data_IF_288878849030
#
_entry.id   IF_288878849030
#
_cell.length_a   1.000
_cell.length_b   1.000
_cell.length_c   1.000
_cell.angle_alpha   90.00
_cell.angle_beta   90.00
_cell.angle_gamma   90.00
#
_symmetry.space_group_name_H-M   'P 1'
#
loop_
_entity.id
_entity.type
_entity.pdbx_description
1 polymer ?
#
# COMPACT_ATOMS: atom_id res chain seq x y z
N UNK A 1 -10.28 -31.58 -17.70
CA UNK A 1 -11.78 -31.55 -18.31
C UNK A 1 -12.91 -31.14 -17.62
N UNK A 2 -12.97 -30.75 -16.36
CA UNK A 2 -13.35 -30.79 -15.95
C UNK A 2 -13.76 -29.38 -15.53
N UNK A 3 -12.40 -28.61 -15.42
CA UNK A 3 -11.90 -26.80 -15.46
C UNK A 3 -12.14 -26.44 -16.65
N UNK A 4 -12.20 -27.25 -17.52
CA UNK A 4 -12.52 -26.76 -19.06
C UNK A 4 -13.96 -26.41 -19.21
N UNK A 5 -14.46 -27.32 -18.60
CA UNK A 5 -16.23 -27.37 -18.62
C UNK A 5 -17.08 -26.22 -17.79
N UNK A 6 -16.36 -25.74 -16.50
CA UNK A 6 -16.25 -24.35 -15.39
C UNK A 6 -16.00 -23.35 -16.82
N UNK A 7 -15.07 -22.92 -17.23
CA UNK A 7 -15.22 -21.65 -17.93
C UNK A 7 -15.41 -21.82 -19.18
N UNK A 8 -15.75 -22.58 -19.75
CA UNK A 8 -17.08 -22.48 -20.86
C UNK A 8 -18.14 -22.04 -20.17
N UNK A 9 -19.31 -22.22 -19.51
CA UNK A 9 -20.38 -22.15 -18.81
C UNK A 9 -20.26 -20.30 -18.19
N UNK A 10 -18.85 -19.98 -18.22
CA UNK A 10 -19.17 -18.47 -17.58
C UNK A 10 -19.17 -17.26 -18.72
N UNK A 11 -19.19 -17.67 -20.08
CA UNK A 11 -18.89 -16.40 -21.41
C UNK A 11 -20.76 -16.44 -21.55
N UNK A 12 -21.74 -16.67 -20.93
CA UNK A 12 -23.26 -16.04 -21.55
C UNK A 12 -24.25 -15.15 -20.56
N UNK A 13 -23.84 -15.37 -19.41
CA UNK A 13 -24.25 -14.45 -18.26
C UNK A 13 -24.76 -13.04 -18.43
N UNK A 14 -25.64 -12.16 -18.76
CA UNK A 14 -25.98 -11.05 -18.29
C UNK A 14 -25.92 -10.99 -16.72
N UNK A 15 -24.69 -10.32 -16.42
CA UNK A 15 -24.53 -9.18 -15.17
C UNK A 15 -24.85 -8.33 -14.74
N UNK A 16 -25.82 -8.09 -14.54
CA UNK A 16 -26.56 -6.50 -13.80
C UNK A 16 -25.48 -6.30 -12.89
N UNK A 17 -25.01 -4.99 -13.30
CA UNK A 17 -23.70 -3.76 -12.56
C UNK A 17 -23.96 -4.19 -11.38
N UNK A 18 -23.33 -4.08 -10.26
CA UNK A 18 -22.77 -4.70 -9.19
C UNK A 18 -22.51 -2.90 -8.23
N UNK A 19 -23.69 -2.75 -7.75
CA UNK A 19 -23.30 -1.51 -7.20
C UNK A 19 -22.77 -1.64 -5.99
N UNK A 20 -21.47 -1.23 -5.85
CA UNK A 20 -20.49 -1.53 -4.49
C UNK A 20 -21.15 -1.07 -3.26
N UNK A 21 -22.02 -1.89 -2.51
CA UNK A 21 -22.36 -1.21 -1.07
C UNK A 21 -21.71 0.05 -0.86
N UNK A 22 -22.48 0.93 -0.31
CA UNK A 22 -21.75 2.20 0.33
C UNK A 22 -21.20 1.46 1.81
N UNK A 23 -19.97 2.34 2.64
CA UNK A 23 -19.41 1.94 3.49
C UNK A 23 -20.74 1.98 4.74
N UNK A 24 -20.81 0.54 5.24
CA UNK A 24 -21.77 0.31 6.07
C UNK A 24 -21.14 0.41 7.58
N UNK A 25 -21.36 1.71 8.03
CA UNK A 25 -21.10 1.65 9.37
C UNK A 25 -21.60 0.67 10.47
N UNK A 26 -20.43 -0.32 11.18
CA UNK A 26 -20.96 -1.62 11.62
C UNK A 26 -21.99 -2.74 11.40
N UNK A 27 -21.37 -3.42 10.13
CA UNK A 27 -22.11 -4.59 10.04
C UNK A 27 -21.42 -5.36 11.22
N UNK A 28 -22.72 -6.48 11.40
CA UNK A 28 -22.49 -7.24 12.70
C UNK A 28 -21.48 -8.26 11.67
N UNK A 29 -20.28 -8.58 12.47
CA UNK A 29 -19.26 -9.59 11.99
C UNK A 29 -19.98 -11.27 11.81
N UNK A 30 -19.94 -11.29 10.44
CA UNK A 30 -20.65 -12.80 9.73
C UNK A 30 -19.04 -13.97 9.58
N UNK A 31 -19.49 -15.00 9.69
CA UNK A 31 -18.81 -16.22 9.91
C UNK A 31 -18.01 -16.37 9.02
N UNK A 32 -16.68 -16.51 9.32
CA UNK A 32 -15.82 -16.01 7.93
C UNK A 32 -14.89 -14.83 7.91
N UNK A 33 -15.45 -13.91 7.99
CA UNK A 33 -15.25 -12.38 8.43
C UNK A 33 -13.47 -12.39 9.26
N UNK A 34 -12.48 -11.72 8.97
CA UNK A 34 -11.48 -11.75 9.84
C UNK A 34 -11.49 -10.49 10.80
N UNK A 35 -10.40 -10.08 11.27
CA UNK A 35 -10.56 -9.17 12.59
C UNK A 35 -10.08 -7.73 11.89
N UNK A 36 -9.38 -7.96 10.90
CA UNK A 36 -8.51 -7.00 9.28
C UNK A 36 -9.93 -7.00 8.24
N UNK A 37 -10.48 -7.74 8.24
CA UNK A 37 -11.34 -7.41 6.73
C UNK A 37 -12.36 -8.58 7.12
N UNK A 38 -13.37 -8.21 5.91
CA UNK A 38 -14.94 -8.72 5.77
C UNK A 38 -14.12 -9.12 4.06
N UNK A 39 -14.96 -10.87 4.45
CA UNK A 39 -15.23 -11.67 3.53
C UNK A 39 -15.62 -11.35 2.66
N UNK A 40 -15.23 -10.94 0.84
CA UNK A 40 -16.29 -11.09 0.14
C UNK A 40 -16.93 -12.21 -0.77
N UNK A 41 -18.52 -12.51 -0.12
CA UNK A 41 -18.75 -12.89 -0.80
C UNK A 41 -19.13 -13.40 -2.26
N UNK A 42 -19.73 -12.06 -2.87
CA UNK A 42 -20.06 -11.47 -4.01
C UNK A 42 -19.40 -11.17 -5.19
N UNK A 43 -18.78 -11.94 -5.87
CA UNK A 43 -17.60 -11.65 -6.74
C UNK A 43 -17.48 -12.29 -7.56
N UNK A 44 -17.01 -11.80 -9.04
CA UNK A 44 -16.75 -12.65 -10.10
C UNK A 44 -15.95 -13.56 -9.88
N UNK A 45 -16.73 -14.74 -10.60
CA UNK A 45 -15.86 -16.60 -10.89
C UNK A 45 -14.76 -16.48 -10.52
N UNK A 46 -13.84 -15.73 -11.63
CA UNK A 46 -12.62 -15.63 -11.36
C UNK A 46 -11.87 -15.17 -10.72
N UNK A 47 -12.12 -14.11 -9.54
CA UNK A 47 -11.47 -13.87 -8.33
C UNK A 47 -11.74 -15.03 -7.49
N UNK A 48 -12.27 -15.98 -7.30
CA UNK A 48 -12.67 -16.84 -6.72
C UNK A 48 -11.40 -18.00 -6.94
N UNK A 49 -11.53 -18.30 -8.33
CA UNK A 49 -10.56 -19.56 -8.57
C UNK A 49 -9.27 -19.03 -8.62
N UNK A 50 -9.15 -17.49 -9.11
CA UNK A 50 -7.42 -17.43 -9.06
C UNK A 50 -6.78 -17.81 -7.76
N UNK A 51 -7.14 -17.12 -6.45
CA UNK A 51 -6.74 -17.78 -5.23
C UNK A 51 -6.50 -19.12 -5.24
N UNK A 52 -7.18 -20.23 -5.81
CA UNK A 52 -7.11 -21.50 -5.13
C UNK A 52 -5.94 -22.25 -6.50
N UNK A 53 -5.56 -21.34 -7.78
CA UNK A 53 -4.56 -21.75 -8.76
C UNK A 53 -3.47 -20.94 -8.42
N UNK A 54 -3.33 -19.67 -7.77
CA UNK A 54 -1.85 -19.07 -7.47
C UNK A 54 -2.25 -18.69 -5.81
N UNK A 55 -2.18 -19.43 -4.92
CA UNK A 55 -2.04 -19.64 -3.52
C UNK A 55 -1.08 -18.01 -2.65
N UNK A 56 -0.21 -18.46 -2.96
CA UNK A 56 1.05 -17.43 -2.46
C UNK A 56 0.69 -15.81 -3.24
N UNK A 57 1.27 -14.38 -2.70
CA UNK A 57 1.06 -13.24 -3.12
C UNK A 57 2.52 -13.17 -3.70
N UNK A 58 3.39 -13.46 -3.46
CA UNK A 58 4.74 -13.23 -4.06
C UNK A 58 4.96 -13.81 -5.73
N UNK A 59 3.73 -14.77 -5.67
CA UNK A 59 3.87 -15.61 -6.91
C UNK A 59 2.76 -14.81 -7.79
N UNK A 60 1.99 -13.14 -7.75
CA UNK A 60 1.14 -13.05 -7.95
C UNK A 60 1.56 -11.39 -8.22
N UNK A 61 2.64 -11.22 -8.58
CA UNK A 61 3.14 -9.72 -8.69
C UNK A 61 2.97 -9.24 -9.74
N UNK A 62 2.20 -7.88 -10.12
CA UNK A 62 2.38 -7.22 -11.39
C UNK A 62 3.24 -6.09 -11.05
N UNK A 63 3.75 -5.79 -11.89
CA UNK A 63 5.07 -4.74 -11.94
C UNK A 63 4.68 -3.30 -12.71
N UNK A 64 4.48 -2.39 -12.38
CA UNK A 64 4.05 -1.20 -12.66
C UNK A 64 4.91 0.11 -12.25
N UNK A 65 5.76 0.91 -14.05
CA UNK A 65 6.71 1.99 -13.53
C UNK A 65 6.10 3.06 -14.19
N UNK A 66 5.93 4.34 -13.03
CA UNK A 66 5.66 5.30 -13.93
C UNK A 66 6.37 6.53 -13.66
N UNK A 67 6.74 7.54 -14.30
CA UNK A 67 7.52 8.52 -14.32
C UNK A 67 6.82 9.99 -13.80
N UNK A 68 7.41 10.34 -12.51
CA UNK A 68 6.02 11.15 -12.67
C UNK A 68 6.91 12.65 -12.80
N UNK A 69 6.40 14.12 -13.09
CA UNK A 69 6.84 15.00 -13.24
C UNK A 69 6.44 15.95 -11.80
N UNK A 70 7.79 16.16 -11.53
CA UNK A 70 7.64 17.15 -10.12
C UNK A 70 7.62 18.46 -10.32
N UNK A 71 7.47 19.03 -11.06
CA UNK A 71 7.51 20.78 -11.59
C UNK A 71 6.63 21.51 -10.67
N UNK A 72 5.24 21.05 -10.53
CA UNK A 72 4.39 21.87 -9.39
C UNK A 72 4.41 20.91 -8.29
N UNK A 73 4.73 19.76 -7.83
CA UNK A 73 4.80 19.33 -6.46
C UNK A 73 5.90 20.62 -5.67
N UNK A 74 7.10 20.20 -6.80
CA UNK A 74 7.78 21.71 -6.08
C UNK A 74 7.67 22.84 -5.52
N UNK A 75 6.77 23.67 -6.68
CA UNK A 75 6.30 24.82 -6.54
C UNK A 75 5.35 24.84 -5.27
N UNK A 76 4.21 23.57 -5.10
CA UNK A 76 3.98 23.55 -3.78
C UNK A 76 4.21 23.35 -2.43
N UNK A 77 5.37 22.68 -3.05
CA UNK A 77 6.44 22.45 -1.42
C UNK A 77 6.71 23.05 -0.94
N UNK A 78 7.38 24.37 -1.85
CA UNK A 78 7.51 25.54 -1.68
C UNK A 78 7.13 26.62 -0.79
N UNK A 79 5.68 26.79 -1.70
CA UNK A 79 4.35 27.66 -1.19
C UNK A 79 4.33 27.21 0.06
N UNK A 80 3.73 25.41 0.30
CA UNK A 80 3.94 25.30 1.64
C UNK A 80 4.00 25.36 2.49
N UNK A 81 5.82 25.56 2.26
CA UNK A 81 6.54 25.45 3.24
C UNK A 81 7.36 27.55 3.18
N UNK A 82 6.60 28.23 2.82
CA UNK A 82 7.05 29.35 3.12
C UNK A 82 6.84 29.95 4.30
N UNK A 83 5.72 29.50 5.21
CA UNK A 83 5.80 29.93 6.53
C UNK A 83 6.81 28.96 7.57
N UNK A 84 7.62 28.74 6.76
CA UNK A 84 8.53 27.98 8.03
C UNK A 84 8.05 27.30 8.93
N UNK A 85 7.42 26.01 8.87
CA UNK A 85 6.66 24.94 9.73
C UNK A 85 7.97 24.63 10.34
N UNK A 86 7.78 24.16 11.53
CA UNK A 86 8.62 23.04 12.24
C UNK A 86 9.38 21.60 11.66
N UNK A 87 8.48 20.96 11.05
CA UNK A 87 8.27 19.96 10.42
C UNK A 87 8.43 20.04 9.09
N UNK A 88 9.10 20.35 7.85
CA UNK A 88 8.87 20.62 6.64
C UNK A 88 8.21 19.88 5.93
N UNK A 89 7.06 19.88 4.95
CA UNK A 89 6.68 19.38 3.72
C UNK A 89 7.56 18.76 2.84
N UNK A 90 7.83 17.95 2.61
CA UNK A 90 8.75 17.24 1.71
C UNK A 90 7.50 16.25 0.36
N UNK A 91 8.49 15.59 -0.77
CA UNK A 91 7.76 14.76 -1.79
C UNK A 91 7.52 13.76 -0.80
N UNK A 92 7.60 12.95 0.45
CA UNK A 92 7.19 11.82 1.27
C UNK A 92 6.10 11.68 1.56
N UNK A 93 5.46 13.14 2.11
CA UNK A 93 3.86 13.17 2.73
C UNK A 93 3.17 13.38 1.29
N UNK A 94 3.41 13.76 0.18
CA UNK A 94 2.53 13.98 -0.82
C UNK A 94 2.73 12.60 -1.49
N UNK A 95 3.91 11.74 -1.94
CA UNK A 95 3.94 10.13 -2.05
C UNK A 95 2.60 9.45 -0.99
N UNK A 96 2.89 9.64 -0.03
CA UNK A 96 1.82 8.93 1.42
C UNK A 96 0.61 9.59 0.79
N UNK A 97 0.27 10.86 0.94
CA UNK A 97 -1.27 11.08 1.52
C UNK A 97 -1.76 10.57 -0.57
N UNK A 98 -1.22 10.89 -1.70
CA UNK A 98 -1.15 10.26 -2.40
C UNK A 98 -1.90 9.24 -2.91
N UNK A 99 -1.14 8.18 -1.68
CA UNK A 99 -1.32 6.39 -2.29
C UNK A 99 -2.51 6.45 -1.10
N UNK A 100 -2.68 7.00 -0.05
CA UNK A 100 -3.53 6.97 1.18
C UNK A 100 -5.23 7.58 0.29
N UNK A 101 -4.92 8.73 -0.46
CA UNK A 101 -5.92 9.09 -1.51
C UNK A 101 -6.26 8.04 -2.52
N UNK A 102 -5.54 7.89 -3.35
CA UNK A 102 -5.70 6.81 -4.42
C UNK A 102 -6.15 5.35 -3.86
N UNK A 103 -6.05 4.56 -2.77
CA UNK A 103 -6.49 3.36 -2.32
C UNK A 103 -7.87 3.89 -1.48
N UNK A 104 -7.97 5.32 -1.44
CA UNK A 104 -9.60 5.07 -0.54
C UNK A 104 -10.71 5.47 -1.89
N UNK A 105 -10.00 6.34 -2.81
CA UNK A 105 -11.21 6.27 -3.87
C UNK A 105 -11.58 5.01 -4.81
N UNK A 106 -10.33 4.11 -4.99
CA UNK A 106 -10.00 3.37 -5.32
C UNK A 106 -10.09 1.51 -4.98
N UNK A 107 -11.34 1.25 -4.03
CA UNK A 107 -11.74 0.87 -2.96
C UNK A 107 -11.29 -1.54 -3.49
N UNK A 108 -11.01 -1.59 -4.36
CA UNK A 108 -10.91 -3.10 -4.44
C UNK A 108 -8.97 -2.78 -4.66
N UNK A 109 -8.14 -1.75 -4.41
CA UNK A 109 -6.90 -1.82 -4.29
C UNK A 109 -6.75 -1.91 -2.58
N UNK A 110 -8.00 -1.33 -1.42
CA UNK A 110 -7.93 -2.00 -0.17
C UNK A 110 -8.11 -3.51 -0.11
N UNK A 111 -8.34 -4.40 -0.44
CA UNK A 111 -8.60 -5.96 -1.06
C UNK A 111 -7.22 -6.34 -0.65
N UNK A 112 -7.21 -7.93 0.46
CA UNK A 112 -6.50 -9.17 0.16
C UNK A 112 -6.87 -10.70 0.01
N UNK A 113 -5.88 -10.90 -0.25
CA UNK A 113 -6.42 -12.64 -0.20
C UNK A 113 -5.76 -13.31 0.89
N UNK A 114 -6.35 -14.11 1.91
CA UNK A 114 -6.07 -14.80 3.31
C UNK A 114 -6.89 -16.24 2.68
N UNK A 115 -5.90 -17.25 3.22
CA UNK A 115 -6.65 -18.65 3.02
C UNK A 115 -6.94 -18.67 1.92
N UNK A 116 -6.67 -18.21 0.77
CA UNK A 116 -7.46 -18.38 -0.69
C UNK A 116 -9.04 -17.76 -1.03
N UNK A 117 -9.17 -16.99 0.23
CA UNK A 117 -10.54 -16.08 -0.50
C UNK A 117 -10.01 -14.75 -0.11
N UNK A 118 -10.74 -14.23 -0.87
CA UNK A 118 -10.53 -12.35 -0.70
C UNK A 118 -11.47 -12.08 -0.14
N UNK A 119 -10.79 -10.82 0.85
CA UNK A 119 -11.00 -9.74 1.85
C UNK A 119 -11.11 -8.32 1.42
N UNK A 120 -12.04 -7.75 1.71
CA UNK A 120 -12.09 -5.93 1.78
C UNK A 120 -11.40 -5.66 3.25
N UNK A 121 -10.47 -5.02 3.20
CA UNK A 121 -9.93 -4.23 4.72
C UNK A 121 -10.96 -3.58 5.03
N UNK A 122 -10.85 -3.46 6.33
CA UNK A 122 -11.69 -2.56 7.32
C UNK A 122 -10.96 -0.68 6.89
N UNK A 123 -9.84 -0.89 7.16
CA UNK A 123 -9.31 0.60 7.15
C UNK A 123 -8.30 0.75 5.64
N UNK A 124 -8.00 1.99 5.80
CA UNK A 124 -6.90 2.14 4.55
C UNK A 124 -5.88 2.52 5.42
N UNK A 125 -4.48 2.01 5.33
CA UNK A 125 -3.42 2.34 6.07
C UNK A 125 -2.21 2.27 5.13
N UNK A 126 -1.06 3.35 5.29
CA UNK A 126 0.45 2.78 4.79
C UNK A 126 1.03 2.75 5.65
N UNK A 127 2.04 1.58 5.46
CA UNK A 127 3.48 1.14 6.33
C UNK A 127 4.79 1.83 5.56
N UNK A 128 5.76 2.77 6.20
CA UNK A 128 6.99 2.72 5.36
C UNK A 128 7.95 2.69 6.23
N UNK A 129 9.48 2.88 5.69
CA UNK A 129 10.66 2.10 6.24
C UNK A 129 11.24 3.70 6.90
N UNK A 130 11.67 3.66 8.07
CA UNK A 130 12.39 4.96 8.81
C UNK A 130 13.56 4.29 9.08
N UNK A 131 14.90 5.08 8.65
CA UNK A 131 16.13 5.00 9.15
C UNK A 131 16.49 5.49 10.19
N UNK A 132 16.94 4.63 11.14
CA UNK A 132 17.54 5.50 12.63
C UNK A 132 18.89 6.37 12.29
N UNK A 133 19.58 5.55 11.63
CA UNK A 133 20.94 6.24 11.58
C UNK A 133 21.32 5.60 10.39
N UNK A 134 21.73 6.53 9.05
CA UNK A 134 21.98 6.43 7.86
C UNK A 134 23.67 5.40 8.58
N UNK A 135 23.65 4.78 8.58
CA UNK A 135 25.11 4.16 8.14
C UNK A 135 24.67 2.33 7.59
N UNK A 136 25.63 1.49 7.41
CA UNK A 136 25.40 0.00 6.73
C UNK A 136 24.57 -0.81 8.05
N UNK A 137 25.48 -0.55 9.05
CA UNK A 137 24.73 -0.87 10.14
C UNK A 137 23.31 -0.31 11.17
N UNK A 138 23.39 0.67 10.63
CA UNK A 138 21.82 1.46 11.12
C UNK A 138 20.40 0.82 11.00
N UNK A 139 20.27 0.59 12.65
CA UNK A 139 18.81 0.17 12.91
C UNK A 139 17.62 0.75 11.55
N UNK A 140 16.43 0.35 11.26
CA UNK A 140 14.96 0.61 10.63
C UNK A 140 14.42 -0.12 11.26
N UNK A 141 13.49 1.13 11.24
CA UNK A 141 12.12 0.99 12.11
C UNK A 141 10.84 0.94 10.78
N UNK A 142 9.56 0.45 10.95
CA UNK A 142 8.66 -0.05 10.82
C UNK A 142 7.51 1.08 11.29
N UNK A 143 7.26 2.32 10.36
CA UNK A 143 6.27 2.69 11.02
C UNK A 143 4.70 2.86 10.37
N UNK A 144 4.02 2.68 10.70
CA UNK A 144 2.56 2.54 10.12
C UNK A 144 1.66 3.72 10.50
N UNK A 145 0.92 4.38 9.56
CA UNK A 145 -0.16 5.23 9.18
C UNK A 145 -1.59 4.56 9.33
N UNK A 146 -2.68 5.23 9.75
CA UNK A 146 -4.26 4.93 9.71
C UNK A 146 -4.56 5.84 9.45
N UNK A 147 -4.97 6.36 7.84
CA UNK A 147 -6.18 6.99 7.92
C UNK A 147 -7.26 7.16 7.66
N UNK A 148 -8.24 8.14 8.05
CA UNK A 148 -9.79 7.88 7.68
C UNK A 148 -10.08 9.31 6.43
N UNK A 149 -11.12 8.45 5.93
CA UNK A 149 -11.78 9.75 4.55
C UNK A 149 -11.87 11.04 4.83
N UNK A 150 -11.70 11.71 6.01
CA UNK A 150 -11.38 13.02 6.41
C UNK A 150 -9.88 13.46 6.21
N UNK A 151 -9.43 12.61 6.78
CA UNK A 151 -7.74 13.44 6.69
C UNK A 151 -7.65 13.98 5.19
N UNK A 152 -6.75 15.00 5.31
CA UNK A 152 -6.14 15.51 4.55
C UNK A 152 -4.32 15.44 4.48
N UNK A 153 -3.27 15.92 3.69
CA UNK A 153 -2.11 16.26 3.72
C UNK A 153 -1.96 17.00 5.04
N UNK A 154 -2.69 17.31 5.86
CA UNK A 154 -1.81 17.97 6.65
C UNK A 154 -1.90 17.48 7.73
N UNK A 155 -3.06 16.77 8.01
CA UNK A 155 -3.44 15.29 9.04
C UNK A 155 -2.59 14.72 9.01
N UNK A 156 -1.95 13.93 8.02
CA UNK A 156 -0.92 13.13 7.01
C UNK A 156 0.19 13.30 7.55
N UNK A 157 0.66 14.60 7.18
CA UNK A 157 1.64 15.19 7.32
C UNK A 157 2.11 15.16 9.18
N UNK A 158 1.43 15.56 9.89
CA UNK A 158 1.26 15.64 11.55
C UNK A 158 1.48 14.02 12.03
N UNK A 159 0.94 13.20 11.56
CA UNK A 159 1.03 11.91 11.63
C UNK A 159 1.90 10.96 11.35
N UNK A 160 2.66 11.64 10.12
CA UNK A 160 4.17 11.21 9.96
C UNK A 160 5.46 11.64 10.85
N UNK A 161 5.06 13.00 11.20
CA UNK A 161 5.95 13.56 12.22
C UNK A 161 6.30 12.88 13.16
N UNK A 162 4.86 12.37 13.63
CA UNK A 162 4.37 12.24 15.03
C UNK A 162 5.21 10.57 14.96
N UNK A 163 4.96 9.81 13.95
CA UNK A 163 5.36 8.32 14.24
C UNK A 163 7.02 7.92 13.82
N UNK A 164 7.46 9.30 12.67
CA UNK A 164 9.45 9.10 12.87
C UNK A 164 9.86 9.55 14.00
N UNK A 165 8.95 10.68 14.96
CA UNK A 165 9.75 10.75 16.23
C UNK A 165 9.89 9.69 16.55
N UNK A 166 8.73 8.92 17.18
CA UNK A 166 8.43 7.71 17.68
C UNK A 166 9.71 6.78 17.55
N UNK A 167 10.26 6.92 16.52
CA UNK A 167 10.81 5.47 15.99
C UNK A 167 11.95 5.93 16.14
N UNK A 168 12.19 7.11 16.40
CA UNK A 168 13.48 7.63 16.14
C UNK A 168 13.80 7.96 17.65
N UNK A 169 12.75 7.79 19.10
CA UNK A 169 12.96 7.71 20.19
C UNK A 169 13.56 6.56 20.75
N UNK A 170 14.48 6.13 21.88
CA UNK A 170 14.73 4.77 22.11
C UNK A 170 13.81 3.95 23.10
N UNK A 171 12.41 4.33 23.08
CA UNK A 171 11.37 3.40 23.61
C UNK A 171 11.39 2.17 22.86
N UNK A 172 11.97 2.56 21.24
CA UNK A 172 11.54 0.97 20.48
C UNK A 172 12.57 -0.25 20.71
N UNK A 173 13.37 -0.08 21.91
CA UNK A 173 14.50 -0.77 22.51
C UNK A 173 13.86 -2.25 23.05
N UNK A 174 12.98 -2.36 23.48
CA UNK A 174 12.04 -3.25 24.01
C UNK A 174 11.95 -3.69 22.69
N UNK A 175 11.35 -3.77 21.49
CA UNK A 175 11.08 -4.66 20.89
C UNK A 175 11.81 -5.22 20.48
N UNK A 176 12.97 -4.85 20.16
CA UNK A 176 14.25 -5.10 19.64
C UNK A 176 14.70 -6.25 20.49
N UNK A 177 14.86 -5.95 21.51
CA UNK A 177 15.41 -6.83 23.03
C UNK A 177 14.57 -8.30 22.74
N UNK A 178 12.94 -8.49 22.39
CA UNK A 178 12.41 -9.53 22.38
C UNK A 178 12.60 -10.26 21.27
N UNK A 179 13.03 -9.52 20.15
CA UNK A 179 13.59 -10.85 18.72
C UNK A 179 15.04 -10.80 18.92
N UNK A 180 15.83 -10.29 19.85
CA UNK A 180 16.91 -11.32 19.60
C UNK A 180 17.63 -12.25 20.78
N UNK A 181 15.76 -12.00 22.03
CA UNK A 181 15.96 -13.10 22.78
C UNK A 181 15.14 -14.94 21.95
N UNK A 182 14.50 -14.17 21.28
CA UNK A 182 13.60 -14.93 20.21
C UNK A 182 14.71 -15.82 19.46
N UNK A 183 15.50 -14.68 18.92
CA UNK A 183 16.58 -15.39 17.68
C UNK A 183 17.42 -16.09 18.15
N UNK A 184 17.86 -16.36 19.03
CA UNK A 184 18.44 -16.94 20.26
C UNK A 184 18.20 -18.61 20.47
N UNK A 185 16.82 -18.67 20.23
CA UNK A 185 16.30 -20.00 20.12
C UNK A 185 16.39 -21.26 19.44
N UNK A 186 16.51 -22.66 19.54
CA UNK A 186 17.07 -23.69 18.60
C UNK A 186 16.21 -23.10 17.95
N UNK A 187 16.79 -23.52 16.18
CA UNK A 187 16.37 -23.74 15.03
C UNK A 187 14.71 -24.74 14.46
N UNK A 188 14.62 -25.55 15.60
CA UNK A 188 13.62 -26.34 15.74
C UNK A 188 12.21 -25.74 15.77
N UNK A 189 12.42 -25.05 17.27
CA UNK A 189 11.68 -23.77 18.06
C UNK A 189 11.26 -23.10 16.94
N UNK A 190 12.07 -22.14 16.51
CA UNK A 190 11.78 -21.08 15.45
C UNK A 190 11.21 -21.93 13.80
N UNK A 191 11.39 -22.99 13.57
CA UNK A 191 10.50 -23.42 12.42
C UNK A 191 9.17 -24.01 13.11
N UNK A 192 9.28 -24.47 14.43
CA UNK A 192 7.75 -24.25 14.84
C UNK A 192 6.77 -23.34 14.96
N UNK A 193 7.27 -22.74 15.85
CA UNK A 193 6.87 -20.90 15.91
C UNK A 193 6.57 -20.47 14.58
N UNK A 194 7.25 -20.03 13.45
CA UNK A 194 7.34 -19.80 12.11
C UNK A 194 6.05 -20.77 11.76
N UNK A 195 5.40 -21.81 11.77
CA UNK A 195 4.74 -22.74 10.83
C UNK A 195 3.53 -22.06 11.64
N UNK A 196 3.76 -22.48 13.25
CA UNK A 196 2.15 -21.51 14.25
C UNK A 196 1.83 -20.47 14.01
N UNK A 197 2.76 -19.80 13.73
CA UNK A 197 2.30 -18.14 13.56
C UNK A 197 1.66 -17.69 11.80
N UNK A 198 2.61 -18.79 10.93
CA UNK A 198 1.70 -18.86 9.58
C UNK A 198 0.35 -19.24 9.39
N UNK A 199 0.00 -20.55 10.18
CA UNK A 199 -0.92 -21.32 10.00
C UNK A 199 -1.88 -20.68 10.65
N UNK A 200 -1.97 -19.46 12.41
CA UNK A 200 -2.64 -18.31 12.60
C UNK A 200 -3.03 -16.98 11.83
N UNK A 201 -1.62 -16.77 11.31
CA UNK A 201 -2.41 -15.50 10.03
C UNK A 201 -3.29 -16.10 9.03
N UNK A 202 -2.98 -17.58 8.58
CA UNK A 202 -3.54 -17.89 7.25
C UNK A 202 -4.93 -18.00 7.53
N UNK A 203 -5.20 -18.11 8.86
CA UNK A 203 -6.71 -18.38 9.63
C UNK A 203 -7.43 -17.17 10.35
N UNK A 204 -6.24 -16.23 10.05
CA UNK A 204 -6.70 -14.85 10.40
C UNK A 204 -7.36 -14.69 12.30
N UNK A 205 -6.32 -15.59 12.97
CA UNK A 205 -6.28 -15.75 14.38
C UNK A 205 -5.51 -15.67 15.02
N UNK A 206 -4.53 -14.67 14.38
CA UNK A 206 -3.83 -13.74 14.88
C UNK A 206 -4.18 -12.48 15.94
N UNK A 207 -3.89 -12.16 16.97
CA UNK A 207 -4.07 -11.23 17.79
C UNK A 207 -4.57 -9.77 17.23
N UNK A 208 -4.71 -9.12 17.48
CA UNK A 208 -5.39 -8.16 16.69
C UNK A 208 -4.64 -7.31 17.38
N UNK A 209 -3.88 -7.13 18.30
CA UNK A 209 -2.68 -6.29 18.71
C UNK A 209 -1.80 -5.87 18.45
N UNK A 210 -1.48 -7.59 17.88
CA UNK A 210 -0.27 -7.65 17.24
C UNK A 210 -0.76 -7.28 15.50
N UNK A 211 -1.41 -7.48 15.08
CA UNK A 211 -1.58 -6.94 13.56
C UNK A 211 -1.94 -5.45 13.20
N UNK A 212 -2.35 -4.73 14.71
CA UNK A 212 -2.51 -3.76 14.43
C UNK A 212 -1.29 -2.80 14.36
N UNK A 213 -0.16 -3.16 14.87
CA UNK A 213 1.23 -2.51 14.69
C UNK A 213 2.41 -3.11 14.05
N UNK A 214 2.03 -4.35 12.76
CA UNK A 214 2.79 -5.02 12.34
C UNK A 214 2.49 -4.42 10.92
N UNK A 215 3.43 -3.69 10.06
CA UNK A 215 3.60 -3.07 8.41
C UNK A 215 2.91 -4.22 7.42
N UNK A 216 3.36 -5.46 7.73
CA UNK A 216 2.67 -5.99 6.47
C UNK A 216 1.41 -6.46 6.85
N UNK A 217 0.56 -5.70 7.53
CA UNK A 217 -0.92 -5.83 7.47
C UNK A 217 -1.46 -4.56 6.92
N UNK A 218 -0.69 -3.65 6.72
CA UNK A 218 -1.01 -2.24 5.58
C UNK A 218 -1.74 -2.29 4.61
N UNK A 219 -2.57 -1.78 3.84
CA UNK A 219 -3.13 -1.21 2.54
C UNK A 219 -1.91 -1.24 2.03
N UNK A 220 -0.89 -0.75 1.88
CA UNK A 220 0.49 -0.15 1.27
C UNK A 220 1.34 -0.25 1.87
N UNK A 221 3.07 -0.86 1.56
CA UNK A 221 4.16 -0.17 1.93
C UNK A 221 5.00 0.75 1.07
N UNK A 222 5.29 2.37 1.54
CA UNK A 222 6.33 2.64 0.41
C UNK A 222 7.82 2.87 1.66
N UNK A 223 8.81 2.48 0.40
CA UNK A 223 9.96 2.80 0.50
C UNK A 223 10.23 3.76 -0.22
N UNK A 224 11.30 4.93 0.42
CA UNK A 224 12.01 5.77 0.05
C UNK A 224 13.20 5.78 -0.51
N UNK A 225 13.82 4.92 -1.77
CA UNK A 225 14.84 4.73 -2.07
C UNK A 225 15.48 5.79 -2.43
N UNK A 226 15.15 6.81 -2.74
CA UNK A 226 15.87 8.24 -3.00
C UNK A 226 16.58 8.50 -1.72
N UNK A 227 16.30 8.39 -0.77
CA UNK A 227 16.57 9.17 0.22
C UNK A 227 18.26 8.83 0.65
N UNK A 228 18.38 7.00 0.14
CA UNK A 228 19.82 6.37 -0.04
C UNK A 228 20.41 6.56 -1.82
N UNK A 229 19.99 7.71 -2.55
CA UNK A 229 20.33 7.56 -3.66
C UNK A 229 20.11 6.60 -4.91
N UNK A 230 19.19 5.70 -4.50
CA UNK A 230 18.88 4.80 -5.63
C UNK A 230 17.86 4.73 -6.30
N UNK A 231 18.06 4.38 -7.68
CA UNK A 231 16.58 4.60 -8.69
C UNK A 231 15.42 3.48 -8.04
N UNK A 232 14.33 3.98 -8.53
CA UNK A 232 13.28 3.07 -8.01
C UNK A 232 13.50 1.58 -8.83
N UNK A 233 13.30 0.82 -7.99
CA UNK A 233 12.96 -0.40 -8.11
C UNK A 233 11.68 -1.41 -7.99
N UNK A 234 11.33 -2.84 -8.17
CA UNK A 234 10.62 -2.89 -7.28
C UNK A 234 10.79 -3.58 -6.42
N UNK A 235 9.63 -4.44 -4.91
CA UNK A 235 10.22 -5.24 -4.29
C UNK A 235 8.89 -6.02 -4.21
N UNK A 236 9.53 -7.41 -3.49
CA UNK A 236 8.38 -8.22 -3.46
C UNK A 236 7.15 -8.28 -2.40
N UNK A 237 6.10 -8.55 -2.46
CA UNK A 237 5.45 -8.44 -1.35
C UNK A 237 5.63 -9.77 -0.68
N UNK A 238 5.00 -10.10 0.24
CA UNK A 238 5.21 -10.45 1.60
C UNK A 238 3.97 -12.07 1.65
N UNK A 239 4.14 -12.97 1.89
CA UNK A 239 3.43 -14.18 2.03
C UNK A 239 2.83 -14.02 3.76
N UNK A 240 3.79 -13.38 4.42
CA UNK A 240 3.16 -12.66 5.81
C UNK A 240 2.04 -11.68 5.92
N UNK A 241 1.14 -11.49 6.89
CA UNK A 241 0.50 -10.57 6.63
C UNK A 241 -0.37 -10.28 5.37
N UNK A 242 -1.33 -9.20 5.06
CA UNK A 242 -1.92 -8.80 4.24
C UNK A 242 -1.77 -7.53 2.99
N UNK A 243 -0.41 -6.87 3.35
CA UNK A 243 -0.48 -6.39 2.15
C UNK A 243 -0.37 -6.09 0.63
N UNK A 244 -0.79 -5.43 0.06
CA UNK A 244 -1.19 -5.67 -1.21
C UNK A 244 -0.72 -4.52 -2.21
N UNK A 245 -0.10 -3.99 -1.99
CA UNK A 245 0.64 -3.08 -2.53
C UNK A 245 1.81 -2.35 -1.95
N UNK A 246 3.27 -2.37 -2.86
CA UNK A 246 4.26 -1.77 -2.58
C UNK A 246 4.80 -0.90 -3.82
N UNK A 247 5.18 0.41 -2.95
CA UNK A 247 5.43 1.44 -3.46
C UNK A 247 6.61 1.91 -3.56
N UNK A 248 8.03 1.80 -4.70
CA UNK A 248 9.27 2.13 -4.14
C UNK A 248 9.14 3.55 -5.21
N UNK A 249 9.74 4.40 -4.37
CA UNK A 249 10.11 5.86 -4.44
C UNK A 249 11.54 6.32 -4.75
N UNK A 250 11.94 6.38 -6.16
CA UNK A 250 13.46 6.14 -6.57
C UNK A 250 14.23 7.84 -6.28
N UNK A 251 15.24 8.04 -6.66
CA UNK A 251 15.69 9.63 -6.31
C UNK A 251 14.88 10.58 -7.31
N UNK A 252 15.10 11.39 -6.86
CA UNK A 252 15.03 12.90 -7.53
C UNK A 252 15.99 13.10 -8.94
N UNK A 253 15.42 13.22 -10.02
CA UNK A 253 16.86 13.84 -11.36
C UNK A 253 15.76 14.76 -11.78
N UNK A 254 16.53 15.50 -12.98
CA UNK A 254 16.13 15.86 -13.97
C UNK A 254 16.18 14.90 -15.27
N UNK A 255 15.67 15.16 -16.08
CA UNK A 255 15.01 13.97 -17.02
C UNK A 255 14.52 14.39 -18.16
N UNK A 256 14.43 13.85 -19.69
CA UNK A 256 13.98 14.35 -20.47
C UNK A 256 12.20 13.78 -20.65
N UNK A 257 11.58 14.44 -21.04
CA UNK A 257 10.64 14.61 -21.09
C UNK A 257 10.31 14.73 -22.70
N UNK A 258 9.44 13.55 -23.22
CA UNK A 258 9.35 14.26 -24.81
C UNK A 258 7.95 14.93 -25.38
N UNK A 259 7.49 15.71 -26.05
CA UNK A 259 6.71 16.86 -26.17
C UNK A 259 6.32 16.07 -27.22
N UNK A 260 4.79 16.47 -28.06
CA UNK A 260 3.77 15.97 -29.13
C UNK A 260 4.57 16.55 -29.90
N UNK A 261 5.47 18.05 -30.20
CA UNK A 261 5.88 18.57 -31.22
C UNK A 261 6.96 17.94 -31.65
N UNK A 262 8.06 16.86 -30.75
CA UNK A 262 8.67 16.06 -30.73
C UNK A 262 10.46 17.30 -30.04
N UNK A 263 10.06 17.92 -29.39
CA UNK A 263 10.68 18.50 -28.51
C UNK A 263 11.16 17.92 -26.88
N UNK A 264 12.32 17.94 -26.65
CA UNK A 264 12.58 17.56 -25.09
C UNK A 264 12.54 18.63 -23.94
N UNK A 265 12.13 18.22 -22.99
CA UNK A 265 12.25 19.38 -21.76
C UNK A 265 12.67 18.58 -20.52
N UNK A 266 13.94 19.26 -20.14
CA UNK A 266 14.19 18.52 -19.05
C UNK A 266 13.50 19.12 -18.09
N UNK A 267 12.94 18.49 -16.93
CA UNK A 267 11.99 17.95 -16.02
C UNK A 267 12.71 17.34 -14.85
N UNK A 268 12.47 18.23 -13.48
CA UNK A 268 12.72 17.40 -11.66
C UNK A 268 11.32 16.28 -11.88
N UNK A 269 12.15 14.97 -11.61
CA UNK A 269 11.32 14.06 -11.91
C UNK A 269 11.67 13.14 -10.85
N UNK A 270 11.06 11.81 -10.58
CA UNK A 270 10.65 10.83 -9.75
C UNK A 270 10.24 9.62 -10.56
N UNK A 271 10.79 8.45 -10.66
CA UNK A 271 10.16 6.84 -11.32
C UNK A 271 10.10 6.80 -9.62
N UNK A 272 8.45 5.81 -10.20
CA UNK A 272 8.03 4.81 -9.15
C UNK A 272 7.51 4.21 -9.25
N UNK A 273 8.35 2.42 -8.51
CA UNK A 273 8.18 1.31 -9.14
C UNK A 273 6.53 0.75 -7.96
N UNK A 274 5.66 -0.15 -8.59
CA UNK A 274 4.69 -0.45 -8.00
C UNK A 274 4.39 -1.78 -8.36
N UNK A 275 4.40 -2.71 -6.66
CA UNK A 275 3.95 -3.90 -7.13
C UNK A 275 2.85 -4.10 -6.44
N UNK A 276 2.01 -5.15 -7.40
CA UNK A 276 0.67 -5.03 -6.38
C UNK A 276 0.26 -6.57 -7.06
N UNK A 277 -0.70 -7.04 -5.46
CA UNK A 277 -1.17 -8.34 -6.07
C UNK A 277 -2.37 -8.47 -7.14
N UNK A 278 -2.00 -8.95 -8.31
CA UNK A 278 -2.94 -8.78 -9.51
C UNK A 278 -4.32 -9.72 -9.36
N UNK A 279 -4.44 -10.73 -8.48
CA UNK A 279 -5.80 -11.22 -7.99
C UNK A 279 -6.60 -10.06 -7.34
N UNK A 280 -6.18 -9.35 -7.46
CA UNK A 280 -7.21 -8.29 -6.11
C UNK A 280 -8.12 -7.64 -8.23
N UNK A 281 -7.92 -7.29 -8.50
CA UNK A 281 -8.22 -6.61 -9.86
C UNK A 281 -7.87 -6.75 -11.43
N UNK A 282 -8.50 -6.22 -12.12
CA UNK A 282 -8.05 -6.59 -13.81
C UNK A 282 -7.06 -5.45 -13.92
N UNK A 283 -6.56 -5.55 -15.08
CA UNK A 283 -5.88 -4.21 -15.84
C UNK A 283 -6.17 -2.69 -15.45
N UNK A 284 -7.46 -2.96 -16.34
CA UNK A 284 -8.61 -1.36 -16.57
C UNK A 284 -8.52 -1.37 -15.65
N UNK A 285 -8.36 -1.91 -14.09
CA UNK A 285 -8.63 -1.33 -12.78
C UNK A 285 -7.90 -0.77 -12.57
N UNK A 286 -6.22 -1.64 -12.91
CA UNK A 286 -4.83 -0.81 -12.27
C UNK A 286 -4.61 0.36 -13.20
N UNK A 287 -4.98 0.81 -14.49
CA UNK A 287 -4.68 1.49 -14.71
C UNK A 287 -5.36 2.51 -14.67
N UNK A 288 -6.57 2.74 -14.33
CA UNK A 288 -7.47 4.01 -13.96
C UNK A 288 -7.30 4.30 -12.35
N UNK A 289 -5.95 3.61 -11.72
CA UNK A 289 -5.63 3.47 -10.49
C UNK A 289 -4.48 4.30 -10.20
N UNK A 290 -3.52 3.89 -11.18
CA UNK A 290 -2.34 4.46 -11.54
C UNK A 290 -2.75 6.33 -12.57
N UNK A 291 -3.46 6.08 -13.34
CA UNK A 291 -4.08 7.39 -13.61
C UNK A 291 -4.62 8.15 -12.59
N UNK A 292 -5.23 8.28 -11.50
CA UNK A 292 -5.82 8.73 -10.42
C UNK A 292 -4.37 8.99 -9.64
N UNK A 293 -3.82 8.22 -9.24
CA UNK A 293 -2.19 8.45 -8.57
C UNK A 293 -1.30 9.42 -9.27
N UNK A 294 -1.26 9.31 -10.49
CA UNK A 294 -0.58 9.91 -11.34
C UNK A 294 -0.89 11.80 -11.18
N UNK A 295 -2.25 11.69 -11.59
CA UNK A 295 -3.17 13.23 -11.69
C UNK A 295 -3.00 13.60 -9.81
N UNK A 296 -3.26 12.94 -9.02
CA UNK A 296 -2.75 13.16 -7.50
C UNK A 296 -1.42 13.99 -7.05
N UNK A 297 -0.61 13.35 -7.88
CA UNK A 297 0.58 13.44 -7.95
C UNK A 297 1.40 14.70 -8.46
N UNK A 298 0.59 14.84 -9.49
CA UNK A 298 0.81 16.40 -10.78
C UNK A 298 0.14 17.41 -9.88
N UNK A 299 -1.20 17.37 -9.18
CA UNK A 299 -1.59 18.19 -8.61
C UNK A 299 -2.01 18.28 -6.92
N UNK A 300 -0.88 18.82 -6.53
CA UNK A 300 -0.35 18.38 -5.21
C UNK A 300 -1.59 19.25 -3.96
N UNK A 301 -2.34 19.91 -4.84
CA UNK A 301 -3.08 20.91 -4.15
C UNK A 301 -4.78 19.87 -3.78
N UNK A 302 -4.81 18.40 -5.10
CA UNK A 302 -5.87 17.95 -4.65
C UNK A 302 -6.06 16.91 -3.23
N UNK A 303 -4.44 17.38 -2.78
CA UNK A 303 -4.58 16.64 -1.30
C UNK A 303 -4.57 17.35 -0.19
N UNK A 304 -4.96 18.59 -0.31
CA UNK A 304 -5.50 19.51 0.60
C UNK A 304 -7.08 18.81 1.00
N UNK A 305 -7.58 18.55 0.31
CA UNK A 305 -9.09 17.80 0.11
C UNK A 305 -9.51 16.99 0.98
N UNK A 306 -9.75 16.23 1.85
CA UNK A 306 -9.96 15.17 2.20
C UNK A 306 -9.60 13.50 1.46
N UNK A 307 -9.62 12.81 1.92
CA UNK A 307 -9.09 11.37 1.39
C UNK A 307 -9.83 11.15 0.41
N UNK A 308 -11.95 10.91 1.01
CA UNK A 308 -12.74 10.80 0.17
C UNK A 308 -13.31 11.50 -0.61
N UNK A 309 -12.88 12.91 -0.96
CA UNK A 309 -13.38 13.93 -1.82
C UNK A 309 -12.75 12.85 -3.49
N UNK A 310 -13.93 12.66 -4.26
CA UNK A 310 -13.73 12.32 -5.55
C UNK A 310 -12.74 13.62 -6.52
N UNK A 311 -12.25 12.78 -7.26
CA UNK A 311 -11.47 13.49 -8.12
C UNK A 311 -11.76 13.08 -9.61
N UNK A 312 -12.06 14.11 -9.97
CA UNK A 312 -12.11 13.80 -12.03
C UNK A 312 -10.55 13.76 -12.57
N UNK A 313 -10.31 12.34 -12.66
CA UNK A 313 -9.25 12.05 -13.66
C UNK A 313 -9.20 11.41 -14.63
N UNK A 314 -10.07 11.50 -15.94
CA UNK A 314 -10.36 10.29 -16.70
C UNK A 314 -10.23 10.87 -18.03
#
# INVERSE_FOLDING_TARGET
MIIYKLLVCVQTGHFKTCKYPEREKHMKKKFGDRKDGVLLRNIHPMHIVMPLMYPNRCDNEAFISERIDLTHVNAYLEKKNASDPEYRYNLFQVMITAMLKTITLRPKMNRFIANQAMYQRNEVSAAFTVKKIFSDNGAEALAIIHSKGSDTIDTIHDEIYRQVSFCRSDNLDDGMKSVDLVSKAPRLVLNLLGALLRFLDRHGWVPYALIKGDPYYSSAVLSNLGSVKLHAGYHHLTNWGTTSVFCAIGEIKNRPFYNDDGSVTMKPSVDIGLTIDERLADGYYYSKTVRLLRKLLENPELLELPLENEVDYE
#
